data_IF_980570570470
#
_entry.id   IF_980570570470
#
_cell.length_a   1.000
_cell.length_b   1.000
_cell.length_c   1.000
_cell.angle_alpha   90.00
_cell.angle_beta   90.00
_cell.angle_gamma   90.00
#
_symmetry.space_group_name_H-M   'P 1'
#
loop_
_entity.id
_entity.type
_entity.pdbx_description
1 polymer ?
#
# COMPACT_ATOMS: atom_id res chain seq x y z
N UNK A 1 14.12 0.61 -6.76
CA UNK A 1 13.59 -0.45 -6.88
C UNK A 1 12.33 0.37 -8.13
N UNK A 2 12.04 -0.03 -9.33
CA UNK A 2 11.26 0.57 -10.37
C UNK A 2 10.06 -0.61 -10.57
N UNK A 3 9.15 -0.12 -10.51
CA UNK A 3 7.67 -0.40 -11.36
C UNK A 3 7.29 0.53 -12.29
N UNK A 4 6.78 -0.68 -12.89
CA UNK A 4 6.69 0.19 -14.57
C UNK A 4 4.92 -0.72 -14.56
N UNK A 5 3.88 0.09 -14.82
CA UNK A 5 2.96 -0.44 -14.98
C UNK A 5 1.77 -0.01 -16.79
N UNK A 6 1.89 -0.63 -17.34
CA UNK A 6 1.17 -0.94 -18.72
C UNK A 6 -0.49 -0.50 -18.58
N UNK A 7 -1.26 0.52 -18.62
CA UNK A 7 -2.50 0.61 -18.64
C UNK A 7 -3.16 1.18 -19.51
N UNK A 8 -4.05 0.68 -20.97
CA UNK A 8 -5.06 1.15 -21.70
C UNK A 8 -3.84 1.83 -22.59
N UNK A 9 -2.74 0.38 -22.83
CA UNK A 9 -1.86 1.67 -23.86
C UNK A 9 -0.33 2.45 -23.35
N UNK A 10 -0.80 3.08 -22.18
CA UNK A 10 0.23 3.73 -21.55
C UNK A 10 0.91 3.38 -20.50
N UNK A 11 2.38 3.69 -20.45
CA UNK A 11 3.26 2.90 -19.46
C UNK A 11 3.63 4.21 -18.36
N UNK A 12 3.66 3.41 -17.14
CA UNK A 12 3.32 4.66 -16.08
C UNK A 12 4.67 4.43 -14.91
N UNK A 13 5.31 5.01 -14.73
CA UNK A 13 7.25 4.21 -13.97
C UNK A 13 6.86 5.28 -12.44
N UNK A 14 7.01 4.48 -11.46
CA UNK A 14 7.14 4.92 -10.32
C UNK A 14 8.24 4.39 -10.06
N UNK A 15 9.17 5.18 -9.41
CA UNK A 15 10.64 4.62 -8.74
C UNK A 15 10.56 4.58 -7.47
N UNK A 16 10.86 4.07 -6.26
CA UNK A 16 10.93 3.90 -5.07
C UNK A 16 12.15 4.37 -4.42
N UNK A 17 12.70 4.91 -4.91
CA UNK A 17 13.87 6.45 -4.75
C UNK A 17 13.52 7.80 -4.91
N UNK A 18 12.76 7.74 -5.64
CA UNK A 18 11.53 9.29 -5.68
C UNK A 18 10.70 9.29 -4.43
N UNK A 19 11.09 10.69 -3.66
CA UNK A 19 10.12 10.60 -2.47
C UNK A 19 9.03 11.07 -2.90
N UNK A 20 8.83 11.73 -3.99
CA UNK A 20 7.27 12.03 -3.87
C UNK A 20 7.30 11.72 -5.72
N UNK A 21 6.23 10.94 -5.93
CA UNK A 21 5.58 10.77 -7.39
C UNK A 21 4.52 11.28 -7.92
N UNK A 22 4.18 11.70 -8.73
CA UNK A 22 2.78 12.72 -9.17
C UNK A 22 2.64 12.15 -10.49
N UNK A 23 0.89 11.67 -10.26
CA UNK A 23 0.24 10.35 -11.52
C UNK A 23 -0.96 11.82 -12.16
N UNK A 24 -0.43 12.98 -12.91
CA UNK A 24 -0.88 13.35 -13.44
C UNK A 24 -1.34 13.39 -15.05
N UNK A 25 -2.46 12.32 -14.81
CA UNK A 25 -3.41 11.46 -15.94
C UNK A 25 -4.79 11.20 -15.88
N UNK A 26 -5.51 12.32 -16.11
CA UNK A 26 -6.64 12.43 -16.37
C UNK A 26 -7.52 11.71 -15.62
N UNK A 27 -8.48 11.51 -16.24
CA UNK A 27 -9.79 10.54 -15.88
C UNK A 27 -9.32 9.05 -15.06
N UNK A 28 -8.23 8.20 -15.43
CA UNK A 28 -7.62 7.32 -15.25
C UNK A 28 -6.45 7.51 -13.94
N UNK A 29 -6.50 8.40 -13.81
CA UNK A 29 -4.86 8.45 -12.38
C UNK A 29 -5.54 8.01 -11.18
N UNK A 30 -6.79 7.87 -10.60
CA UNK A 30 -7.27 7.03 -9.58
C UNK A 30 -7.02 5.35 -9.59
N UNK A 31 -7.06 5.32 -10.75
CA UNK A 31 -7.05 3.68 -10.94
C UNK A 31 -5.69 3.58 -11.61
N UNK A 32 -4.81 4.19 -11.95
CA UNK A 32 -3.34 3.83 -11.98
C UNK A 32 -3.11 3.83 -9.98
N UNK A 33 -2.85 4.53 -9.61
CA UNK A 33 -2.77 4.88 -8.26
C UNK A 33 -3.00 3.62 -7.38
N UNK A 34 -4.21 3.09 -7.33
CA UNK A 34 -5.12 1.87 -6.69
C UNK A 34 -3.92 0.73 -7.16
N UNK A 35 -3.76 0.65 -8.91
CA UNK A 35 -2.77 -0.25 -9.76
C UNK A 35 -1.47 -0.67 -8.90
N UNK A 36 -1.10 0.42 -8.68
CA UNK A 36 0.32 0.75 -8.14
C UNK A 36 0.34 0.40 -6.40
N UNK A 37 -0.43 0.74 -5.76
CA UNK A 37 -1.14 0.33 -4.13
C UNK A 37 -1.20 -1.06 -4.45
N UNK A 38 -1.57 -1.76 -4.58
CA UNK A 38 -2.05 -3.43 -4.90
C UNK A 38 -1.07 -4.08 -5.59
N UNK A 39 0.06 -3.35 -6.64
CA UNK A 39 1.27 -4.35 -6.59
C UNK A 39 2.30 -4.12 -5.35
N UNK A 40 2.26 -3.00 -4.75
CA UNK A 40 2.99 -2.56 -3.51
C UNK A 40 2.41 -3.48 -2.36
N UNK A 41 1.03 -3.65 -2.34
CA UNK A 41 0.65 -4.61 -1.68
C UNK A 41 0.85 -6.13 -1.68
N UNK A 42 0.47 -6.93 -2.53
CA UNK A 42 1.15 -7.95 -2.83
C UNK A 42 2.41 -8.20 -2.48
N UNK A 43 3.51 -7.62 -2.81
CA UNK A 43 5.13 -7.14 -2.57
C UNK A 43 5.29 -7.07 -1.50
N UNK A 44 4.90 -6.25 -0.69
CA UNK A 44 4.76 -5.97 1.15
C UNK A 44 4.05 -7.22 1.12
N UNK A 45 3.60 -7.98 1.25
CA UNK A 45 3.28 -9.38 1.98
C UNK A 45 3.52 -10.91 1.37
N UNK A 46 4.91 -10.00 0.64
CA UNK A 46 5.36 -11.97 0.20
C UNK A 46 6.37 -12.38 1.62
N UNK A 47 6.10 -13.91 1.64
CA UNK A 47 6.93 -14.34 2.60
C UNK A 47 7.98 -14.50 2.17
N UNK A 48 9.22 -14.93 3.50
CA UNK A 48 10.22 -15.98 2.92
C UNK A 48 10.10 -17.67 2.26
N UNK A 49 10.74 -17.68 1.22
CA UNK A 49 10.05 -18.86 0.41
C UNK A 49 11.16 -20.30 0.79
N UNK A 50 12.23 -20.02 1.79
CA UNK A 50 13.14 -20.86 1.89
C UNK A 50 13.02 -22.38 2.31
N UNK A 51 11.53 -22.27 3.13
CA UNK A 51 11.30 -22.84 3.71
C UNK A 51 10.40 -24.65 2.74
N UNK A 52 10.54 -23.94 0.96
CA UNK A 52 9.55 -24.60 0.24
C UNK A 52 9.71 -24.63 -0.99
N UNK A 53 11.36 -24.35 -0.72
CA UNK A 53 11.96 -24.42 -1.85
C UNK A 53 12.61 -26.41 -2.33
N UNK A 54 13.07 -26.57 -3.76
CA UNK A 54 13.49 -28.13 -3.89
C UNK A 54 14.99 -27.78 -3.81
N UNK A 55 16.02 -28.43 -2.63
CA UNK A 55 16.94 -28.44 -2.07
C UNK A 55 17.92 -28.56 -3.56
N UNK A 56 17.47 -29.65 -4.25
CA UNK A 56 18.38 -30.27 -5.66
C UNK A 56 18.34 -28.91 -6.72
N UNK A 57 17.28 -28.10 -7.07
CA UNK A 57 17.23 -27.23 -7.77
C UNK A 57 16.75 -25.90 -7.00
N UNK A 58 17.53 -25.66 -5.94
CA UNK A 58 16.46 -23.93 -5.19
C UNK A 58 16.45 -22.96 -6.24
N UNK A 59 17.53 -22.82 -7.27
CA UNK A 59 17.01 -21.58 -8.21
C UNK A 59 15.60 -21.48 -9.11
N UNK A 60 15.31 -23.09 -9.74
CA UNK A 60 14.59 -23.37 -10.05
C UNK A 60 12.64 -23.24 -9.63
N UNK A 61 13.46 -24.18 -8.64
CA UNK A 61 12.19 -24.13 -7.85
C UNK A 61 11.77 -22.77 -6.92
N UNK A 62 12.92 -21.65 -6.77
CA UNK A 62 12.49 -20.53 -6.41
C UNK A 62 11.62 -19.41 -7.02
N UNK A 63 11.93 -20.16 -8.43
CA UNK A 63 11.70 -19.00 -9.44
C UNK A 63 9.86 -19.04 -9.25
N UNK A 64 9.57 -20.73 -9.62
CA UNK A 64 8.63 -21.54 -9.71
C UNK A 64 7.58 -20.77 -8.18
N UNK A 65 7.75 -20.93 -6.98
CA UNK A 65 7.19 -20.53 -6.01
C UNK A 65 7.12 -18.84 -6.19
N UNK A 66 7.87 -18.22 -6.24
CA UNK A 66 7.59 -17.23 -6.50
C UNK A 66 6.77 -16.36 -7.30
N UNK A 67 6.69 -17.19 -8.74
CA UNK A 67 5.48 -16.54 -9.43
C UNK A 67 3.85 -16.89 -8.98
N UNK A 68 3.99 -18.34 -8.30
CA UNK A 68 2.86 -19.00 -7.37
C UNK A 68 2.23 -17.99 -6.31
N UNK A 69 3.49 -17.81 -5.52
CA UNK A 69 2.77 -16.63 -4.30
C UNK A 69 2.63 -15.70 -4.43
N UNK A 70 3.12 -14.67 -5.71
CA UNK A 70 2.96 -13.72 -5.89
C UNK A 70 1.17 -13.06 -6.30
N UNK A 71 1.28 -14.41 -8.01
CA UNK A 71 0.01 -14.65 -8.47
C UNK A 71 -0.70 -14.43 -7.41
N UNK A 72 -0.83 -15.89 -6.49
CA UNK A 72 -1.92 -15.85 -5.46
C UNK A 72 -1.76 -14.37 -4.76
N UNK A 73 -1.28 -13.69 -4.09
CA UNK A 73 -1.18 -12.34 -3.28
C UNK A 73 -1.60 -11.51 -3.93
N UNK A 74 -1.71 -11.10 -5.37
CA UNK A 74 -2.59 -10.38 -6.01
C UNK A 74 -3.84 -10.60 -6.15
N UNK A 75 -4.18 -12.03 -7.10
CA UNK A 75 -5.49 -11.90 -6.87
C UNK A 75 -6.70 -12.19 -6.12
N UNK A 76 -6.10 -11.85 -4.88
CA UNK A 76 -6.61 -12.18 -3.55
C UNK A 76 -6.87 -10.76 -3.05
N UNK A 77 -5.96 -9.90 -3.15
CA UNK A 77 -5.60 -8.69 -3.03
C UNK A 77 -6.75 -7.62 -4.23
N UNK A 78 -6.89 -7.96 -5.35
CA UNK A 78 -7.51 -7.46 -6.82
C UNK A 78 -9.35 -8.04 -6.31
N UNK A 79 -9.76 -9.19 -6.17
CA UNK A 79 -10.91 -9.89 -5.57
C UNK A 79 -11.17 -9.38 -4.86
N UNK A 80 -11.16 -8.79 -3.67
CA UNK A 80 -11.33 -8.02 -2.57
C UNK A 80 -11.54 -6.69 -2.94
N UNK A 81 -10.70 -6.46 -4.29
CA UNK A 81 -11.37 -4.93 -4.82
C UNK A 81 -12.61 -4.90 -5.13
N UNK A 82 -13.04 -5.61 -5.81
CA UNK A 82 -14.34 -5.40 -6.71
C UNK A 82 -14.28 -4.16 -7.75
N UNK A 83 -13.05 -3.89 -8.46
CA UNK A 83 -12.75 -3.42 -9.64
C UNK A 83 -12.18 -4.29 -10.21
N UNK A 84 -12.89 -3.98 -12.04
CA UNK A 84 -11.77 -4.82 -12.95
C UNK A 84 -10.58 -3.97 -13.16
N UNK A 85 -9.55 -4.61 -13.52
CA UNK A 85 -8.05 -4.55 -13.43
C UNK A 85 -7.81 -5.32 -14.65
N UNK A 86 -6.92 -4.41 -15.71
CA UNK A 86 -6.68 -4.91 -17.17
C UNK A 86 -5.14 -4.17 -17.00
N UNK A 87 -4.48 -4.38 -17.02
CA UNK A 87 -3.16 -4.23 -16.94
C UNK A 87 -2.03 -5.01 -17.04
N UNK A 88 -0.79 -4.58 -18.00
CA UNK A 88 0.53 -5.77 -17.49
C UNK A 88 1.11 -4.62 -16.80
N UNK A 89 2.15 -5.16 -15.92
CA UNK A 89 3.26 -4.77 -15.39
C UNK A 89 4.79 -5.49 -15.02
N UNK A 90 5.91 -4.58 -15.09
CA UNK A 90 6.88 -4.71 -14.86
C UNK A 90 7.51 -4.08 -13.12
N UNK A 91 7.97 -4.85 -12.41
CA UNK A 91 9.10 -4.66 -11.50
C UNK A 91 10.34 -5.17 -11.50
N UNK A 92 11.20 -4.20 -11.20
CA UNK A 92 12.20 -4.34 -12.00
C UNK A 92 13.28 -4.11 -10.56
N UNK A 93 14.23 -5.12 -9.92
CA UNK A 93 14.88 -4.88 -9.03
C UNK A 93 16.77 -5.04 -9.81
N UNK A 94 17.58 -5.05 -8.70
CA UNK A 94 19.31 -5.20 -9.49
C UNK A 94 19.51 -6.99 -9.14
N UNK A 95 18.52 -7.53 -8.84
CA UNK A 95 19.01 -8.89 -8.97
C UNK A 95 17.94 -9.89 -9.88
N UNK A 96 16.39 -9.26 -10.33
CA UNK A 96 15.35 -9.92 -10.84
C UNK A 96 14.78 -8.96 -11.36
N UNK A 97 13.61 -8.95 -12.44
CA UNK A 97 12.45 -8.61 -13.36
C UNK A 97 11.38 -9.45 -12.86
N UNK A 98 10.60 -9.00 -12.36
CA UNK A 98 8.72 -10.01 -12.30
C UNK A 98 8.07 -9.59 -13.45
N UNK A 99 7.52 -10.13 -14.36
CA UNK A 99 6.68 -9.80 -15.58
C UNK A 99 5.28 -10.02 -15.00
N UNK A 100 4.36 -9.53 -15.42
CA UNK A 100 2.83 -9.59 -15.33
C UNK A 100 2.16 -9.21 -16.12
N UNK A 101 0.78 -10.05 -16.35
CA UNK A 101 -0.18 -9.31 -16.88
C UNK A 101 -1.68 -9.80 -15.86
N UNK A 102 -2.34 -8.99 -15.95
CA UNK A 102 -3.64 -9.22 -14.96
C UNK A 102 -5.16 -8.96 -15.82
N UNK A 103 -5.69 -9.79 -15.68
CA UNK A 103 -7.27 -9.76 -16.28
C UNK A 103 -8.32 -9.90 -15.22
N UNK A 104 -8.71 -8.93 -14.53
CA UNK A 104 -9.54 -8.73 -13.91
C UNK A 104 -8.77 -9.81 -12.22
N UNK A 105 -8.86 -10.94 -11.99
CA UNK A 105 -8.09 -11.33 -10.80
C UNK A 105 -7.50 -12.57 -10.88
N UNK A 106 -7.51 -12.70 -12.60
CA UNK A 106 -6.77 -13.59 -13.09
C UNK A 106 -4.70 -12.70 -13.55
N UNK A 107 -3.77 -13.39 -12.72
CA UNK A 107 -2.67 -12.83 -12.59
C UNK A 107 -1.66 -14.09 -13.47
N UNK A 108 -0.90 -13.32 -14.21
CA UNK A 108 -0.42 -14.66 -14.86
C UNK A 108 1.12 -13.88 -13.94
N UNK A 109 2.31 -14.51 -14.28
CA UNK A 109 3.75 -13.88 -13.40
C UNK A 109 4.90 -14.45 -13.96
N UNK A 110 5.76 -13.87 -14.99
CA UNK A 110 7.18 -14.69 -15.34
C UNK A 110 8.20 -13.72 -14.66
N UNK A 111 9.12 -15.07 -13.89
CA UNK A 111 10.72 -14.37 -13.10
C UNK A 111 11.67 -14.67 -14.23
N UNK A 112 12.11 -13.30 -14.47
CA UNK A 112 13.76 -13.07 -15.39
C UNK A 112 14.71 -12.65 -13.95
N UNK A 113 15.68 -13.49 -14.37
CA UNK A 113 16.64 -13.38 -13.55
C UNK A 113 18.26 -12.53 -14.29
N UNK A 114 18.33 -11.51 -13.58
CA UNK A 114 19.67 -10.47 -14.12
C UNK A 114 20.29 -11.06 -13.43
N UNK A 115 20.84 -11.69 -11.97
CA UNK A 115 21.88 -11.74 -11.07
C UNK A 115 21.39 -13.11 -10.56
N UNK A 116 22.81 -14.19 -10.69
CA UNK A 116 22.67 -15.55 -9.71
C UNK A 116 23.29 -15.48 -8.66
N UNK A 117 22.78 -15.99 -7.80
CA UNK A 117 23.25 -16.47 -6.38
C UNK A 117 24.68 -17.05 -6.45
N UNK A 118 25.50 -16.73 -5.70
CA UNK A 118 26.53 -18.00 -5.81
C UNK A 118 26.64 -18.87 -4.75
N UNK A 119 26.75 -20.28 -5.11
CA UNK A 119 26.14 -21.54 -4.64
C UNK A 119 27.50 -22.40 -4.35
N UNK A 120 28.03 -21.98 -3.13
CA UNK A 120 28.72 -23.34 -2.56
C UNK A 120 28.69 -24.36 -3.43
N UNK A 121 29.09 -25.63 -3.86
CA UNK A 121 29.31 -27.01 -4.12
C UNK A 121 29.03 -27.50 -3.04
N UNK A 122 28.28 -28.16 -2.50
CA UNK A 122 27.45 -28.88 -1.38
C UNK A 122 27.38 -28.46 0.09
N UNK A 123 26.29 -26.92 -0.32
CA UNK A 123 26.06 -26.56 0.86
C UNK A 123 24.35 -26.65 1.34
N UNK A 124 23.95 -27.04 2.42
CA UNK A 124 22.55 -27.88 2.55
C UNK A 124 22.02 -26.70 2.94
N UNK A 125 22.44 -25.40 3.16
CA UNK A 125 21.70 -24.05 2.77
C UNK A 125 21.47 -23.73 1.49
N UNK A 126 21.47 -24.14 0.50
CA UNK A 126 21.51 -23.54 -0.77
C UNK A 126 20.05 -22.61 -1.01
N UNK A 127 18.58 -23.39 -0.36
CA UNK A 127 17.60 -22.36 -0.24
C UNK A 127 17.34 -21.46 0.45
N UNK A 128 18.13 -21.21 1.41
CA UNK A 128 18.34 -19.87 2.24
C UNK A 128 19.18 -18.88 1.85
N UNK A 129 20.44 -19.38 0.73
CA UNK A 129 21.55 -18.10 0.24
C UNK A 129 20.34 -17.90 -1.09
N UNK A 130 19.96 -18.71 -1.66
CA UNK A 130 18.97 -18.43 -3.25
C UNK A 130 17.69 -17.61 -2.55
N UNK A 131 17.08 -17.72 -1.69
CA UNK A 131 15.78 -16.56 -1.11
C UNK A 131 15.98 -15.73 -0.20
N UNK A 132 17.36 -15.71 -0.15
CA UNK A 132 17.77 -14.41 0.70
C UNK A 132 18.24 -13.14 -0.22
N UNK A 133 19.21 -13.74 -1.21
CA UNK A 133 19.59 -13.60 -2.19
C UNK A 133 18.85 -12.09 -3.03
N UNK A 134 17.89 -13.14 -3.53
CA UNK A 134 16.31 -12.52 -4.51
C UNK A 134 15.63 -11.44 -3.26
N UNK A 135 14.99 -12.00 -2.36
CA UNK A 135 14.74 -10.96 -1.15
C UNK A 135 15.12 -9.81 -0.74
N UNK A 136 16.58 -9.76 -0.79
CA UNK A 136 17.24 -8.32 -0.07
C UNK A 136 17.04 -7.84 -1.16
N UNK A 137 17.05 -7.52 -2.37
CA UNK A 137 16.80 -6.68 -3.69
C UNK A 137 15.38 -6.61 -3.90
N UNK A 138 14.50 -6.74 -3.16
CA UNK A 138 12.87 -6.40 -3.12
C UNK A 138 12.39 -5.74 -1.83
N UNK A 139 12.07 -4.48 -2.34
CA UNK A 139 12.02 -3.17 -1.45
C UNK A 139 10.85 -3.72 -0.79
N UNK A 140 10.27 -4.28 0.72
CA UNK A 140 9.47 -4.49 1.13
C UNK A 140 8.81 -2.87 1.85
N UNK A 141 8.34 -1.83 0.83
CA UNK A 141 7.61 -0.74 1.53
C UNK A 141 6.32 -1.28 2.63
N UNK A 142 5.97 -0.52 3.13
CA UNK A 142 4.42 -1.00 3.94
C UNK A 142 3.86 0.26 3.42
N UNK A 143 2.28 0.02 2.81
CA UNK A 143 1.54 0.35 1.60
C UNK A 143 0.71 1.26 2.73
N UNK A 144 0.26 2.23 2.81
CA UNK A 144 -0.85 3.15 2.90
C UNK A 144 -1.94 3.30 2.03
N UNK A 145 -3.00 3.91 2.15
CA UNK A 145 -3.88 4.08 1.05
C UNK A 145 -4.78 5.23 1.53
N UNK A 146 -5.44 6.61 1.14
CA UNK A 146 -5.96 7.52 1.35
C UNK A 146 -6.72 8.22 0.20
N UNK A 147 -8.07 7.30 0.13
CA UNK A 147 -9.08 7.09 -1.09
C UNK A 147 -10.11 9.01 -0.54
N UNK A 148 -9.80 9.34 -1.97
CA UNK A 148 -10.21 11.10 -2.63
C UNK A 148 -11.85 11.16 -1.91
N UNK A 149 -12.59 9.78 -1.36
CA UNK A 149 -14.07 10.18 -0.59
C UNK A 149 -13.86 10.50 1.14
N UNK A 150 -12.99 10.96 1.16
CA UNK A 150 -12.35 10.69 2.85
C UNK A 150 -13.40 11.07 3.83
N UNK A 151 -14.39 12.37 4.06
CA UNK A 151 -14.69 12.37 5.26
C UNK A 151 -16.25 11.39 5.53
N UNK A 152 -16.51 11.25 4.47
CA UNK A 152 -17.80 10.15 4.35
C UNK A 152 -17.48 9.12 4.95
N UNK A 153 -16.26 8.67 4.21
CA UNK A 153 -15.60 6.82 4.69
C UNK A 153 -15.35 7.31 6.35
N UNK A 154 -14.60 8.14 6.85
CA UNK A 154 -14.46 8.49 8.36
C UNK A 154 -15.38 8.52 8.91
N UNK A 155 -16.05 9.64 8.71
CA UNK A 155 -17.62 9.93 9.23
C UNK A 155 -18.42 8.68 9.87
N UNK A 156 -18.58 7.33 8.93
CA UNK A 156 -18.99 6.32 8.98
C UNK A 156 -18.54 5.26 9.89
N UNK A 157 -17.08 5.34 9.38
CA UNK A 157 -16.29 3.89 10.09
C UNK A 157 -15.65 4.24 11.17
N UNK A 158 -15.34 5.76 11.80
CA UNK A 158 -14.49 6.24 12.59
C UNK A 158 -14.61 5.30 14.00
N UNK A 159 -15.60 4.78 14.52
CA UNK A 159 -15.92 3.67 15.35
C UNK A 159 -14.57 2.37 15.53
N UNK A 160 -14.59 2.24 14.52
CA UNK A 160 -13.34 0.87 13.86
C UNK A 160 -12.14 1.79 13.79
N UNK A 161 -11.94 3.01 14.10
CA UNK A 161 -10.48 3.38 13.96
C UNK A 161 -9.65 3.27 15.48
N UNK A 162 -10.70 2.94 16.75
CA UNK A 162 -10.35 3.00 17.88
C UNK A 162 -10.39 1.44 18.50
N UNK A 163 -8.98 1.56 19.29
CA UNK A 163 -8.41 0.39 19.79
C UNK A 163 -9.00 -0.26 20.98
N UNK A 164 -9.92 -1.34 21.07
CA UNK A 164 -10.83 -1.75 21.38
C UNK A 164 -10.10 -3.38 22.55
N UNK A 165 -9.98 -3.00 23.32
CA UNK A 165 -9.36 -4.16 24.43
C UNK A 165 -10.28 -5.24 24.60
N UNK A 166 -11.57 -5.38 24.28
CA UNK A 166 -12.06 -6.56 24.78
C UNK A 166 -12.98 -7.29 22.96
N UNK A 167 -12.45 -6.51 21.94
CA UNK A 167 -13.18 -7.05 20.35
C UNK A 167 -11.82 -7.01 19.79
N UNK A 168 -12.30 -7.45 18.22
CA UNK A 168 -11.36 -7.32 17.51
C UNK A 168 -11.67 -6.08 16.51
N UNK A 169 -10.81 -5.10 16.28
CA UNK A 169 -11.10 -3.70 15.66
C UNK A 169 -11.10 -3.77 14.30
N UNK A 170 -11.73 -2.84 13.66
CA UNK A 170 -11.31 -2.87 11.95
C UNK A 170 -12.99 -3.83 11.52
N UNK A 171 -12.90 -3.27 10.02
CA UNK A 171 -13.71 -3.53 8.97
C UNK A 171 -13.29 -4.59 8.66
N UNK A 172 -14.14 -5.76 7.83
CA UNK A 172 -14.03 -6.92 7.02
C UNK A 172 -12.90 -6.47 5.60
N UNK A 173 -12.24 -7.06 5.44
CA UNK A 173 -11.38 -7.03 4.32
C UNK A 173 -11.81 -6.70 2.68
N UNK A 174 -13.33 -8.04 2.87
CA UNK A 174 -14.18 -7.54 1.73
C UNK A 174 -14.64 -6.15 1.44
N UNK A 175 -14.68 -5.51 2.15
CA UNK A 175 -14.69 -4.19 1.35
C UNK A 175 -13.85 -3.09 0.95
N UNK A 176 -12.89 -3.91 0.64
CA UNK A 176 -11.67 -3.86 -0.23
C UNK A 176 -10.76 -2.29 0.31
N UNK A 177 -10.46 -1.48 -0.54
CA UNK A 177 -9.68 -0.05 0.35
C UNK A 177 -10.56 1.03 1.18
N UNK A 178 -11.63 0.21 1.15
CA UNK A 178 -11.99 0.86 2.35
C UNK A 178 -11.64 0.79 3.95
N UNK A 179 -11.48 -0.90 3.81
CA UNK A 179 -10.81 -1.49 4.88
C UNK A 179 -9.69 -0.98 4.80
N UNK A 180 -9.04 -1.45 4.08
CA UNK A 180 -7.73 -0.72 3.95
C UNK A 180 -7.36 0.84 4.67
N UNK A 181 -7.95 1.19 4.40
CA UNK A 181 -7.96 3.05 4.85
C UNK A 181 -8.58 3.18 5.81
N UNK A 182 -9.61 2.35 6.57
CA UNK A 182 -10.12 2.69 8.36
C UNK A 182 -9.02 1.43 8.84
N UNK A 183 -9.07 0.61 8.92
CA UNK A 183 -8.24 -0.42 9.54
C UNK A 183 -6.40 0.07 9.76
N UNK A 184 -5.98 1.16 8.69
CA UNK A 184 -4.65 1.66 8.74
C UNK A 184 -4.57 2.74 9.70
N UNK A 185 -6.18 3.55 10.22
CA UNK A 185 -6.12 4.34 10.93
C UNK A 185 -5.69 3.53 12.45
N UNK A 186 -5.13 3.54 13.73
CA UNK A 186 -5.60 2.79 14.73
C UNK A 186 -5.07 4.08 15.89
N UNK A 187 -6.37 3.94 16.69
CA UNK A 187 -6.48 4.78 17.61
C UNK A 187 -6.19 4.48 19.28
N UNK A 188 -5.20 4.73 19.86
CA UNK A 188 -4.97 4.60 21.18
C UNK A 188 -6.10 5.01 22.19
N UNK A 189 -6.37 4.07 23.29
CA UNK A 189 -7.03 5.00 24.22
C UNK A 189 -6.56 6.25 24.54
N UNK A 190 -6.99 7.13 25.15
CA UNK A 190 -6.20 8.38 25.63
C UNK A 190 -5.52 9.23 24.72
N UNK A 191 -5.60 8.71 22.81
CA UNK A 191 -4.84 9.95 22.17
C UNK A 191 -6.19 11.18 21.75
N UNK A 192 -5.05 12.35 21.55
CA UNK A 192 -5.40 13.53 21.83
C UNK A 192 -4.60 14.23 20.83
N UNK A 193 -5.48 15.11 19.99
CA UNK A 193 -4.80 15.78 18.80
C UNK A 193 -5.64 17.64 18.61
N UNK A 194 -4.82 18.22 18.61
CA UNK A 194 -5.44 19.30 18.19
C UNK A 194 -5.32 19.92 16.18
N UNK A 195 -6.85 19.78 15.76
CA UNK A 195 -6.57 20.02 14.42
C UNK A 195 -7.41 21.34 13.79
N UNK A 196 -6.56 22.63 13.56
CA UNK A 196 -7.17 23.48 13.45
C UNK A 196 -7.89 24.15 14.25
N UNK A 197 -7.12 23.97 15.62
CA UNK A 197 -7.88 25.34 16.96
C UNK A 197 -9.16 23.89 17.52
N UNK A 198 -9.15 22.95 16.60
CA UNK A 198 -10.08 22.01 17.59
C UNK A 198 -9.27 20.37 18.01
N UNK A 199 -9.49 20.15 19.13
CA UNK A 199 -9.43 19.00 19.93
C UNK A 199 -10.10 17.96 19.42
N UNK A 200 -9.34 16.51 18.46
CA UNK A 200 -10.02 15.65 18.46
C UNK A 200 -9.15 14.75 19.76
N UNK A 201 -10.09 13.68 20.32
CA UNK A 201 -9.77 13.02 21.40
C UNK A 201 -10.64 11.43 21.38
N UNK A 202 -10.14 10.23 21.74
CA UNK A 202 -10.66 9.58 22.05
C UNK A 202 -11.21 9.18 23.69
N UNK A 203 -12.19 9.15 23.77
CA UNK A 203 -12.74 8.69 25.04
C UNK A 203 -13.77 7.88 25.37
N UNK A 204 -13.76 6.86 26.02
CA UNK A 204 -14.05 5.43 25.79
C UNK A 204 -13.91 4.97 24.72
N UNK A 205 -14.75 4.25 24.14
CA UNK A 205 -14.94 3.74 22.72
C UNK A 205 -15.60 4.65 21.51
N UNK A 206 -15.06 6.08 21.97
CA UNK A 206 -15.77 7.12 20.86
C UNK A 206 -14.61 8.26 20.79
N UNK A 207 -14.75 8.53 19.57
CA UNK A 207 -14.07 9.44 18.96
C UNK A 207 -14.61 11.13 18.53
N UNK A 208 -14.30 11.83 20.11
CA UNK A 208 -14.97 13.41 19.78
C UNK A 208 -14.19 14.14 19.31
N UNK A 209 -14.55 15.54 18.71
CA UNK A 209 -14.59 16.39 18.72
C UNK A 209 -14.78 17.47 19.50
N UNK A 210 -14.23 17.86 20.31
CA UNK A 210 -14.54 19.01 21.71
C UNK A 210 -15.53 18.13 22.33
N UNK A 211 -16.42 18.59 22.42
CA UNK A 211 -17.11 17.46 23.45
C UNK A 211 -18.62 16.90 22.14
N UNK A 212 -18.49 16.74 20.99
CA UNK A 212 -19.50 16.03 20.34
C UNK A 212 -18.86 14.75 19.30
N UNK A 213 -19.92 13.90 18.82
CA UNK A 213 -18.71 13.04 18.00
C UNK A 213 -18.25 13.53 16.73
N UNK A 214 -17.19 12.88 16.75
CA UNK A 214 -16.54 13.74 15.25
C UNK A 214 -17.02 13.87 14.00
N UNK A 215 -17.85 12.70 14.00
CA UNK A 215 -18.70 12.73 12.77
C UNK A 215 -19.60 13.77 12.71
N UNK A 216 -20.02 14.90 13.15
CA UNK A 216 -20.66 16.08 13.23
C UNK A 216 -19.67 17.11 13.37
N UNK A 217 -17.99 17.10 13.18
CA UNK A 217 -17.06 17.97 12.86
C UNK A 217 -17.11 18.62 11.11
N UNK A 218 -17.07 19.65 11.12
CA UNK A 218 -16.56 20.53 9.98
C UNK A 218 -16.25 19.33 8.38
N UNK A 219 -16.01 19.02 7.74
CA UNK A 219 -15.61 18.39 6.79
C UNK A 219 -13.89 19.02 6.96
N UNK A 220 -13.24 19.73 6.82
CA UNK A 220 -12.44 20.61 6.66
C UNK A 220 -11.26 19.93 7.73
N UNK A 221 -12.09 19.88 8.77
CA UNK A 221 -11.30 19.50 10.38
C UNK A 221 -11.00 18.11 10.36
N UNK A 222 -11.79 17.14 9.79
CA UNK A 222 -11.87 15.78 9.73
C UNK A 222 -10.69 15.28 8.36
N UNK A 223 -10.72 16.64 7.79
CA UNK A 223 -9.57 16.22 6.38
C UNK A 223 -8.74 16.35 6.67
N UNK A 224 -7.92 17.64 7.15
CA UNK A 224 -6.81 17.82 8.42
C UNK A 224 -6.42 16.87 9.02
N UNK A 225 -7.13 16.51 9.93
CA UNK A 225 -6.85 15.47 11.19
C UNK A 225 -6.70 13.91 9.78
N UNK A 226 -7.42 13.37 9.18
CA UNK A 226 -6.65 12.04 8.37
C UNK A 226 -5.27 12.04 8.09
N UNK A 227 -4.78 13.40 7.17
CA UNK A 227 -3.59 13.57 6.71
C UNK A 227 -2.86 13.89 7.44
N UNK A 228 -3.15 14.82 8.46
CA UNK A 228 -2.24 14.68 9.91
C UNK A 228 -1.76 13.59 10.67
N UNK A 229 -2.76 12.74 10.39
CA UNK A 229 -2.23 11.41 11.20
C UNK A 229 -1.47 10.59 10.57
N UNK A 230 -1.51 10.40 9.18
CA UNK A 230 -0.85 9.39 7.77
C UNK A 230 0.76 9.95 8.25
N UNK A 231 0.51 11.72 8.31
CA UNK A 231 1.71 11.99 8.43
C UNK A 231 3.04 11.19 9.90
N UNK A 232 2.19 11.36 10.67
CA UNK A 232 2.37 11.35 11.94
C UNK A 232 2.97 9.46 11.73
N UNK A 233 2.36 8.54 11.29
CA UNK A 233 2.27 6.97 11.28
C UNK A 233 3.33 6.75 10.06
N UNK A 234 3.50 8.00 9.48
CA UNK A 234 4.72 7.62 8.31
C UNK A 234 6.21 7.49 8.63
N UNK A 235 6.46 6.33 8.33
CA UNK A 235 7.67 5.78 8.51
C UNK A 235 8.39 5.82 7.22
N UNK A 236 10.00 5.60 7.51
CA UNK A 236 10.82 5.49 6.17
C UNK A 236 10.77 4.57 5.48
N UNK A 237 10.27 3.35 5.52
CA UNK A 237 10.23 1.95 4.75
C UNK A 237 8.25 2.11 4.75
N UNK A 238 7.79 3.30 4.57
CA UNK A 238 6.65 2.87 3.76
C UNK A 238 6.25 4.06 2.72
N UNK A 239 5.03 3.55 1.58
CA UNK A 239 4.70 4.48 1.10
C UNK A 239 2.93 4.68 0.97
N UNK A 240 2.75 6.19 0.75
CA UNK A 240 1.39 6.59 0.50
C UNK A 240 0.66 7.20 -0.30
N UNK A 241 -0.35 5.66 -0.36
CA UNK A 241 -0.62 6.60 -2.48
C UNK A 241 -1.95 7.33 -1.41
N UNK A 242 -2.10 9.07 -2.19
CA UNK A 242 -3.29 9.81 -1.49
C UNK A 242 -4.08 10.16 -2.92
N UNK A 243 -5.06 10.04 -2.87
CA UNK A 243 -6.23 10.35 -4.18
C UNK A 243 -6.65 11.88 -3.97
N UNK A 244 -6.51 13.07 -4.61
CA UNK A 244 -6.91 14.26 -4.84
C UNK A 244 -6.38 15.04 -4.05
N UNK A 245 -4.99 14.66 -3.17
CA UNK A 245 -4.90 15.38 -1.85
C UNK A 245 -5.13 17.14 -1.71
N UNK A 246 -5.61 17.71 -3.10
CA UNK A 246 -6.18 18.93 -2.93
C UNK A 246 -7.63 19.70 -2.28
N UNK A 247 -8.31 18.36 -2.28
CA UNK A 247 -9.02 18.42 -1.83
C UNK A 247 -9.35 17.72 -0.24
N UNK A 248 -8.08 17.67 0.47
CA UNK A 248 -7.84 17.53 2.02
C UNK A 248 -7.21 18.39 2.71
N UNK A 249 -6.64 19.65 2.03
CA UNK A 249 -6.27 20.86 2.40
C UNK A 249 -5.91 21.90 0.90
N UNK A 250 -5.92 23.03 1.43
CA UNK A 250 -5.39 24.20 0.47
C UNK A 250 -4.08 24.04 0.04
N UNK A 251 -3.21 23.56 1.38
CA UNK A 251 -1.52 23.50 1.69
C UNK A 251 -1.58 21.73 1.17
N UNK A 252 -1.87 21.00 0.87
CA UNK A 252 -1.92 19.63 0.60
C UNK A 252 -0.72 19.70 0.26
N UNK A 253 -0.08 20.32 -0.42
CA UNK A 253 1.45 20.21 -1.20
C UNK A 253 2.80 19.97 -0.21
N UNK A 254 2.08 21.02 0.45
CA UNK A 254 2.94 21.30 1.47
C UNK A 254 3.38 19.82 2.57
N UNK A 255 1.63 19.41 2.94
CA UNK A 255 1.88 18.31 3.72
C UNK A 255 2.41 17.28 3.13
N UNK A 256 2.22 16.77 2.18
CA UNK A 256 2.48 15.73 1.38
C UNK A 256 4.03 15.88 1.73
N UNK A 257 4.90 16.42 1.63
CA UNK A 257 6.41 16.88 1.76
C UNK A 257 7.09 16.65 3.41
N UNK A 258 6.05 16.13 4.18
CA UNK A 258 6.09 16.12 5.56
C UNK A 258 6.00 14.69 5.99
N UNK A 259 5.88 13.72 5.51
CA UNK A 259 5.89 12.52 5.32
C UNK A 259 7.03 11.95 5.18
N UNK A 260 7.60 10.91 6.29
CA UNK A 260 8.83 9.93 6.56
C UNK A 260 9.06 8.82 4.89
N UNK A 261 8.27 8.54 4.92
CA UNK A 261 7.86 7.21 3.54
C UNK A 261 7.82 8.34 2.35
N UNK A 262 7.85 7.06 1.10
CA UNK A 262 7.48 8.03 -0.09
C UNK A 262 5.78 8.32 -0.56
N UNK A 263 5.42 8.82 -1.22
CA UNK A 263 4.23 9.50 -1.33
C UNK A 263 4.07 9.80 -2.85
N UNK A 264 3.09 8.86 -3.09
CA UNK A 264 2.38 8.67 -4.99
C UNK A 264 0.80 9.57 -4.20
N UNK A 265 0.84 10.47 -5.45
CA UNK A 265 -0.37 11.57 -5.48
C UNK A 265 -0.72 11.38 -7.09
N UNK A 266 -1.99 11.24 -6.73
CA UNK A 266 -3.05 10.92 -8.01
C UNK A 266 -3.72 12.46 -8.13
N UNK A 267 -3.08 13.35 -8.92
CA UNK A 267 -3.74 15.08 -8.43
C UNK A 267 -4.46 15.18 -10.04
N UNK A 268 -5.69 15.86 -9.98
CA UNK A 268 -7.01 16.27 -11.17
C UNK A 268 -5.69 17.46 -11.50
N UNK A 269 -5.64 17.34 -13.26
CA UNK A 269 -5.24 18.76 -13.98
C UNK A 269 -6.96 20.06 -13.36
N UNK A 270 -6.26 20.84 -13.31
CA UNK A 270 -7.41 22.10 -12.87
C UNK A 270 -7.63 22.74 -14.37
#
# INVERSE_FOLDING_TARGET
>A
MKIEVNYQGKTYTLDTEEKVTVIQTGISRRAIARTFYYLFKATYSLPRLYGRLDPKDPLGSWKTKMQEVFSKLLSEELENSRFDFNFSFKISTDTLTLLGKVAGSDVNIKVEVEKQPELKVGDVSGPVVVDSFFMSSIKKMKPYFIPSCRVGLFSAFNRFTILQFESPTGIPRTLGLIADFINSMVLEPGYTETVMERQIKVEGNELLCEEMPVYNCEPEVLNRFILNFFVKRSELNSISFIEDPEMYAEDADKIILSFKGNVVVSKGEN
#
